data_IF_149115389721
#
_entry.id   IF_149115389721
#
_cell.length_a   1.000
_cell.length_b   1.000
_cell.length_c   1.000
_cell.angle_alpha   90.00
_cell.angle_beta   90.00
_cell.angle_gamma   90.00
#
_symmetry.space_group_name_H-M   'P 1'
#
loop_
_entity.id
_entity.type
_entity.pdbx_description
1 polymer ?
#
# COMPACT_ATOMS: atom_id res chain seq x y z
N UNK A 1 1.62 15.71 18.81
CA UNK A 1 1.61 14.84 19.75
C UNK A 1 0.16 14.31 19.15
N UNK A 2 -1.30 14.71 18.61
CA UNK A 2 -2.41 13.57 18.71
C UNK A 2 -2.28 12.84 16.85
N UNK A 3 -1.43 13.09 15.87
CA UNK A 3 -0.79 12.51 14.74
C UNK A 3 0.09 11.17 15.05
N UNK A 4 1.29 11.46 15.98
CA UNK A 4 1.98 10.92 16.23
C UNK A 4 1.61 9.37 17.58
N UNK A 5 0.54 9.34 18.66
CA UNK A 5 -0.92 8.82 19.05
C UNK A 5 -1.60 7.94 18.43
N UNK A 6 -1.92 8.68 17.23
CA UNK A 6 -2.58 7.81 16.01
C UNK A 6 -1.80 6.75 15.35
N UNK A 7 -1.15 7.10 15.08
CA UNK A 7 0.11 6.38 14.50
C UNK A 7 0.36 4.57 15.23
N UNK A 8 0.72 5.64 16.35
CA UNK A 8 0.97 4.19 17.09
C UNK A 8 -0.01 3.62 17.26
N UNK A 9 -1.47 3.97 17.58
CA UNK A 9 -2.35 3.02 18.01
C UNK A 9 -3.55 1.99 16.92
N UNK A 10 -2.30 2.81 15.52
CA UNK A 10 -2.62 2.28 14.27
C UNK A 10 -1.46 0.78 14.40
N UNK A 11 -0.28 1.56 14.39
CA UNK A 11 0.79 0.35 14.63
C UNK A 11 0.29 -0.88 15.22
N UNK A 12 0.42 -0.25 16.91
CA UNK A 12 -0.10 -1.39 17.80
C UNK A 12 -1.38 -2.45 17.00
N UNK A 13 -2.87 -1.66 17.22
CA UNK A 13 -3.86 -2.68 16.09
C UNK A 13 -2.48 -3.62 15.20
N UNK A 14 -2.15 -2.96 14.11
CA UNK A 14 -1.90 -4.15 13.22
C UNK A 14 -0.89 -5.19 13.89
N UNK A 15 0.10 -4.62 14.64
CA UNK A 15 0.92 -5.79 15.64
C UNK A 15 0.08 -7.04 16.10
N UNK A 16 -0.95 -6.11 16.87
CA UNK A 16 -1.87 -7.38 17.62
C UNK A 16 -2.49 -8.47 15.93
N UNK A 17 -3.20 -7.87 15.06
CA UNK A 17 -3.47 -8.79 14.42
C UNK A 17 -2.82 -9.45 13.43
N UNK A 18 -1.33 -9.19 13.10
CA UNK A 18 -0.20 -9.50 12.73
C UNK A 18 0.33 -10.74 13.86
N UNK A 19 0.02 -10.95 15.27
CA UNK A 19 0.28 -11.84 16.36
C UNK A 19 -0.74 -12.73 15.93
N UNK A 20 -1.79 -12.66 15.83
CA UNK A 20 -3.15 -13.40 16.10
C UNK A 20 -3.27 -14.01 14.69
N UNK A 21 -2.46 -13.76 13.30
CA UNK A 21 -2.45 -14.27 12.29
C UNK A 21 -1.37 -15.56 12.32
N UNK A 22 -0.30 -14.87 12.90
CA UNK A 22 0.63 -15.76 13.17
C UNK A 22 0.65 -17.08 14.05
N UNK A 23 -0.08 -16.90 15.20
CA UNK A 23 -1.17 -17.75 15.64
C UNK A 23 -1.67 -18.53 15.44
N UNK A 24 -2.45 -18.62 14.49
CA UNK A 24 -4.07 -19.21 13.70
C UNK A 24 -3.15 -20.28 12.75
N UNK A 25 -2.13 -19.58 12.14
CA UNK A 25 -1.04 -20.28 11.18
C UNK A 25 -0.41 -21.52 12.02
N UNK A 26 0.46 -21.07 13.07
CA UNK A 26 0.94 -21.83 13.97
C UNK A 26 -0.25 -23.13 14.67
N UNK A 27 -1.31 -22.87 14.67
CA UNK A 27 -1.94 -23.11 15.59
C UNK A 27 -2.64 -24.80 14.47
N UNK A 28 -3.08 -23.92 13.20
CA UNK A 28 -3.61 -24.84 11.72
C UNK A 28 -2.94 -25.84 11.83
N UNK A 29 -1.04 -25.75 11.60
CA UNK A 29 0.01 -26.54 11.29
C UNK A 29 -0.12 -27.74 12.10
N UNK A 30 -0.20 -27.36 13.88
CA UNK A 30 0.18 -28.02 14.23
C UNK A 30 -1.17 -28.93 14.77
N UNK A 31 -3.04 -28.68 14.47
CA UNK A 31 -4.04 -29.46 14.87
C UNK A 31 -4.42 -30.20 13.61
N UNK A 32 -4.04 -29.15 11.87
CA UNK A 32 -4.76 -29.90 10.66
C UNK A 32 -3.38 -30.03 9.60
N UNK A 33 -2.02 -30.30 10.41
CA UNK A 33 -1.26 -30.98 9.25
C UNK A 33 -1.12 -30.21 7.81
N UNK A 34 -1.71 -29.34 7.88
CA UNK A 34 -1.47 -28.49 6.42
C UNK A 34 -0.44 -28.06 6.38
N UNK A 35 0.01 -28.14 5.47
CA UNK A 35 1.31 -28.35 4.25
C UNK A 35 0.67 -26.29 4.16
N UNK A 36 1.70 -25.63 4.74
CA UNK A 36 1.34 -23.64 5.16
C UNK A 36 2.23 -23.61 3.90
N UNK A 37 1.81 -23.37 2.60
CA UNK A 37 2.56 -23.34 1.52
C UNK A 37 2.80 -22.05 0.64
N UNK A 38 2.16 -21.12 1.45
CA UNK A 38 1.99 -19.38 1.39
C UNK A 38 3.56 -18.83 1.70
N UNK A 39 4.48 -18.17 1.05
CA UNK A 39 4.92 -17.13 1.29
C UNK A 39 5.75 -17.28 2.38
N UNK A 40 6.42 -18.10 3.00
CA UNK A 40 8.25 -18.02 3.33
C UNK A 40 8.97 -17.61 2.69
N UNK A 41 9.15 -17.65 1.37
CA UNK A 41 9.74 -17.07 0.20
C UNK A 41 9.47 -15.50 -0.11
N UNK A 42 8.62 -14.99 0.67
CA UNK A 42 7.93 -13.70 0.51
C UNK A 42 8.52 -12.80 1.74
N UNK A 43 8.03 -13.05 3.01
CA UNK A 43 8.29 -12.36 4.40
C UNK A 43 8.89 -12.83 5.08
N UNK A 44 9.19 -14.27 5.12
CA UNK A 44 9.70 -15.04 5.94
C UNK A 44 8.99 -16.11 6.80
N UNK A 45 9.63 -16.70 7.89
CA UNK A 45 8.54 -17.58 8.84
C UNK A 45 7.64 -17.36 9.33
N UNK A 46 7.71 -16.00 10.02
CA UNK A 46 6.86 -15.35 11.21
C UNK A 46 6.43 -14.22 10.84
N UNK A 47 7.09 -13.34 9.53
CA UNK A 47 6.89 -12.51 9.66
C UNK A 47 5.50 -12.19 8.54
N UNK A 48 4.83 -11.10 7.69
CA UNK A 48 3.96 -11.15 7.26
C UNK A 48 3.19 -9.32 6.89
N UNK A 49 2.28 -9.49 6.20
CA UNK A 49 1.86 -8.04 5.72
C UNK A 49 1.54 -6.93 7.03
N UNK A 50 1.16 -7.71 7.69
CA UNK A 50 0.49 -6.78 9.32
C UNK A 50 1.46 -5.93 10.17
N UNK A 51 3.09 -7.00 9.94
CA UNK A 51 3.63 -6.48 10.76
C UNK A 51 4.86 -5.48 9.62
N UNK A 52 4.46 -5.69 8.06
CA UNK A 52 4.89 -4.85 7.11
C UNK A 52 4.31 -3.17 7.00
N UNK A 53 2.68 -3.22 7.96
CA UNK A 53 2.45 -1.76 7.76
C UNK A 53 2.65 -1.71 9.05
N UNK A 54 2.41 -2.12 9.87
CA UNK A 54 2.68 -1.70 11.29
C UNK A 54 4.48 -1.12 11.38
N UNK A 55 5.11 -1.92 10.69
CA UNK A 55 6.60 -1.07 10.87
C UNK A 55 6.35 0.26 9.95
N UNK A 56 5.89 0.49 9.01
CA UNK A 56 5.63 1.43 7.53
C UNK A 56 4.84 2.45 8.66
N UNK A 57 3.79 2.34 8.66
CA UNK A 57 3.50 2.91 9.73
C UNK A 57 4.18 4.15 10.57
N UNK A 58 4.54 3.18 11.96
CA UNK A 58 5.39 3.37 13.35
C UNK A 58 6.00 4.25 12.81
N UNK A 59 7.24 3.22 12.15
CA UNK A 59 8.42 4.05 11.53
C UNK A 59 8.62 5.18 10.77
N UNK A 60 7.89 5.30 9.58
CA UNK A 60 7.75 6.03 8.83
C UNK A 60 6.89 7.71 9.67
N UNK A 61 5.95 7.47 10.52
CA UNK A 61 5.77 8.62 11.40
C UNK A 61 6.27 8.88 12.30
N UNK A 62 7.01 8.28 13.03
CA UNK A 62 8.79 8.11 13.45
C UNK A 62 9.33 9.10 13.25
N UNK A 63 9.86 8.99 11.97
CA UNK A 63 10.93 9.46 10.91
C UNK A 63 10.22 10.88 10.86
N UNK A 64 9.37 11.13 10.02
CA UNK A 64 8.29 12.39 9.76
C UNK A 64 8.20 13.26 10.91
N UNK A 65 7.76 12.97 12.10
CA UNK A 65 7.22 13.58 13.21
C UNK A 65 8.60 14.09 13.95
N UNK A 66 9.44 13.25 14.24
CA UNK A 66 10.70 13.33 15.45
C UNK A 66 11.74 13.52 14.58
N UNK A 67 12.30 12.96 13.77
CA UNK A 67 13.75 12.63 13.15
C UNK A 67 13.97 13.68 12.02
N UNK A 68 13.29 13.67 10.95
CA UNK A 68 13.04 14.61 9.92
C UNK A 68 12.82 15.79 9.99
N UNK A 69 13.70 16.92 9.53
CA UNK A 69 13.38 18.46 9.31
C UNK A 69 12.14 18.60 8.83
N UNK A 70 11.18 19.42 9.20
CA UNK A 70 9.97 19.87 8.62
C UNK A 70 9.50 20.64 6.97
N UNK A 71 11.21 20.87 6.90
CA UNK A 71 11.21 21.82 5.62
C UNK A 71 11.43 21.24 4.42
N UNK A 72 12.17 19.41 4.92
CA UNK A 72 12.68 18.49 3.76
C UNK A 72 11.00 18.43 3.27
N UNK A 73 10.89 18.27 2.15
CA UNK A 73 10.11 17.48 1.43
C UNK A 73 9.58 15.72 1.24
N UNK A 74 8.74 15.19 1.01
CA UNK A 74 8.54 13.76 1.73
C UNK A 74 9.17 13.25 0.74
N UNK A 75 9.32 13.94 -0.76
CA UNK A 75 9.56 12.99 -1.70
C UNK A 75 11.23 13.16 -1.70
N UNK A 76 12.08 13.67 -1.34
CA UNK A 76 13.14 13.88 -0.92
C UNK A 76 13.64 12.85 0.14
N UNK A 77 12.60 12.59 1.36
CA UNK A 77 12.96 11.52 2.30
C UNK A 77 12.78 10.39 1.57
N UNK A 78 11.61 10.01 1.02
CA UNK A 78 11.63 8.92 -0.12
C UNK A 78 12.79 8.51 -1.25
N UNK A 79 13.69 9.43 -1.91
CA UNK A 79 14.39 9.89 -2.71
C UNK A 79 15.83 8.93 -1.66
N UNK A 80 15.76 9.49 -0.44
CA UNK A 80 17.16 9.53 0.55
C UNK A 80 17.06 7.96 0.64
N UNK A 81 16.00 7.47 1.29
CA UNK A 81 16.12 6.21 1.80
C UNK A 81 15.93 5.03 0.89
N UNK A 82 15.62 5.25 -0.96
CA UNK A 82 15.22 4.34 -1.64
C UNK A 82 17.29 4.62 -2.04
N UNK A 83 17.87 4.97 -2.36
CA UNK A 83 19.31 5.58 -2.51
C UNK A 83 20.23 4.87 -1.19
N UNK A 84 19.59 4.71 -0.31
CA UNK A 84 20.43 4.18 1.21
C UNK A 84 19.83 2.74 1.00
N UNK A 85 18.30 2.24 0.80
CA UNK A 85 18.10 0.83 0.79
C UNK A 85 18.90 0.13 -0.70
N UNK A 86 19.20 0.69 -1.73
CA UNK A 86 19.98 0.08 -3.03
C UNK A 86 21.60 0.03 -2.48
N UNK A 87 22.02 0.86 -1.75
CA UNK A 87 23.54 0.64 -1.64
C UNK A 87 23.76 -0.07 -0.34
N UNK A 88 22.06 -0.64 0.27
CA UNK A 88 22.39 -1.64 1.32
C UNK A 88 22.69 -3.20 0.66
N UNK A 89 21.64 -3.07 -0.26
CA UNK A 89 21.21 -4.10 -1.18
C UNK A 89 22.30 -4.58 -1.38
N UNK A 90 23.33 -3.78 -2.54
CA UNK A 90 24.30 -3.43 -3.05
C UNK A 90 25.74 -3.83 -2.57
N UNK A 91 25.75 -3.71 -0.95
CA UNK A 91 26.38 -4.39 0.20
C UNK A 91 26.34 -5.41 0.36
N UNK A 92 25.80 -5.95 0.01
CA UNK A 92 25.53 -7.36 0.44
C UNK A 92 24.47 -8.30 1.51
N UNK A 93 23.10 -7.15 1.26
CA UNK A 93 22.06 -7.75 1.81
C UNK A 93 21.48 -8.09 0.91
N UNK A 94 21.03 -7.91 -0.14
CA UNK A 94 20.84 -8.28 -1.26
C UNK A 94 21.35 -10.03 -1.93
N UNK A 95 22.24 -10.38 -1.52
CA UNK A 95 23.05 -12.00 -1.51
C UNK A 95 22.42 -12.38 -0.46
N UNK A 96 22.37 -11.76 0.80
CA UNK A 96 21.95 -12.29 1.95
C UNK A 96 20.56 -12.96 2.24
N UNK A 97 19.60 -12.40 1.34
CA UNK A 97 18.54 -12.40 1.12
C UNK A 97 17.65 -13.12 0.30
N UNK A 98 18.59 -13.17 -0.97
CA UNK A 98 18.50 -13.87 -1.71
C UNK A 98 19.02 -14.94 -2.54
N UNK A 99 20.51 -15.33 -1.61
CA UNK A 99 20.86 -16.84 -2.02
C UNK A 99 20.23 -17.58 -2.78
N UNK A 100 20.49 -17.40 -4.49
CA UNK A 100 20.26 -18.92 -5.34
C UNK A 100 21.56 -20.07 -5.11
N UNK A 101 20.55 -21.24 -5.48
CA UNK A 101 21.58 -22.18 -5.43
C UNK A 101 21.99 -23.06 -4.42
N UNK A 102 21.25 -23.01 -3.21
CA UNK A 102 21.10 -23.30 -1.89
C UNK A 102 19.68 -24.18 -1.93
N UNK A 103 19.31 -25.75 -1.79
CA UNK A 103 18.61 -26.53 -1.26
C UNK A 103 18.33 -25.84 0.20
N UNK A 104 17.40 -24.92 0.80
CA UNK A 104 17.26 -25.07 1.91
C UNK A 104 18.12 -23.86 2.68
N UNK A 105 17.44 -22.69 3.39
CA UNK A 105 17.90 -22.20 4.97
C UNK A 105 19.74 -22.49 5.12
N UNK A 106 20.33 -21.68 4.74
CA UNK A 106 21.67 -21.48 5.28
C UNK A 106 21.48 -20.86 6.35
N UNK A 107 20.24 -19.71 6.56
CA UNK A 107 21.01 -18.38 7.64
C UNK A 107 19.18 -18.74 8.08
N UNK A 108 18.57 -19.30 8.36
CA UNK A 108 17.60 -19.65 9.49
C UNK A 108 17.71 -20.22 10.85
N UNK A 109 18.76 -20.27 11.12
CA UNK A 109 19.12 -20.36 13.02
C UNK A 109 18.19 -19.87 13.86
N UNK A 110 18.42 -18.56 13.71
CA UNK A 110 17.75 -17.87 14.74
C UNK A 110 16.37 -16.63 13.87
N UNK A 111 15.83 -16.14 14.86
CA UNK A 111 14.45 -15.50 14.37
C UNK A 111 14.67 -14.29 13.59
N UNK A 112 16.06 -13.78 13.61
CA UNK A 112 16.79 -13.11 12.51
C UNK A 112 16.24 -13.31 11.26
N UNK A 113 16.71 -14.50 11.05
CA UNK A 113 17.12 -15.58 9.75
C UNK A 113 15.53 -15.76 9.01
N UNK A 114 15.13 -16.45 10.17
CA UNK A 114 13.51 -17.02 10.18
C UNK A 114 12.99 -15.64 9.34
N UNK A 115 12.95 -14.25 9.82
CA UNK A 115 12.16 -13.17 9.36
C UNK A 115 13.08 -12.00 8.16
N UNK A 116 14.33 -12.70 7.64
CA UNK A 116 15.57 -11.41 7.21
C UNK A 116 14.57 -10.88 5.90
N UNK A 117 13.68 -12.14 5.04
CA UNK A 117 13.03 -11.16 3.64
C UNK A 117 12.31 -10.09 4.18
N UNK A 118 11.17 -9.82 5.09
CA UNK A 118 10.54 -8.91 5.90
C UNK A 118 11.38 -7.72 6.43
N UNK A 119 12.68 -7.92 7.34
CA UNK A 119 13.50 -7.12 8.02
C UNK A 119 14.16 -6.82 6.53
N UNK A 120 14.78 -7.00 5.54
CA UNK A 120 15.19 -6.42 4.43
C UNK A 120 14.44 -5.52 3.88
N UNK A 121 13.29 -5.76 3.92
CA UNK A 121 12.19 -4.38 3.08
C UNK A 121 12.04 -3.26 4.04
N UNK A 122 12.22 -3.45 4.76
CA UNK A 122 11.94 -2.52 6.03
C UNK A 122 12.20 -1.09 5.76
N UNK A 123 13.82 -1.11 4.71
CA UNK A 123 13.88 0.70 3.95
C UNK A 123 12.99 1.24 2.91
N UNK A 124 12.42 -0.11 2.21
CA UNK A 124 11.70 -0.37 1.06
C UNK A 124 10.14 0.39 1.67
N UNK A 125 9.90 -0.15 3.18
CA UNK A 125 8.49 0.17 2.95
C UNK A 125 8.45 2.08 4.12
N UNK A 126 9.58 2.47 4.40
CA UNK A 126 10.13 3.84 4.47
C UNK A 126 9.63 4.56 3.55
N UNK A 127 10.35 4.13 2.11
CA UNK A 127 10.24 4.77 0.88
C UNK A 127 9.11 5.16 0.27
N UNK A 128 7.96 3.62 0.46
CA UNK A 128 7.09 3.86 0.25
C UNK A 128 5.97 5.03 0.96
N UNK A 129 6.09 4.46 2.41
CA UNK A 129 5.53 5.49 3.02
C UNK A 129 5.40 6.76 2.76
N UNK A 130 6.92 7.72 2.37
CA UNK A 130 6.99 8.88 2.14
C UNK A 130 6.57 8.90 0.56
N UNK A 131 6.52 8.66 -0.09
CA UNK A 131 5.87 8.48 -1.17
C UNK A 131 4.52 8.83 -1.52
N UNK A 132 3.95 7.99 -0.31
CA UNK A 132 2.05 8.03 -0.11
C UNK A 132 1.51 8.94 0.33
N UNK A 133 2.85 9.86 1.32
CA UNK A 133 2.94 11.02 2.11
C UNK A 133 2.80 12.41 1.35
N UNK A 134 3.54 12.20 0.01
CA UNK A 134 3.92 13.03 -0.69
C UNK A 134 2.25 13.05 -1.74
N UNK A 135 2.48 11.92 -2.32
CA UNK A 135 1.04 12.03 -3.10
C UNK A 135 -0.39 12.74 -2.28
N UNK A 136 -0.37 11.86 -0.88
CA UNK A 136 -1.42 12.86 -0.22
C UNK A 136 -0.95 14.08 -0.11
N UNK A 137 -0.09 15.11 0.31
CA UNK A 137 -0.06 16.50 0.21
C UNK A 137 -0.75 17.14 -1.54
N UNK A 138 0.01 16.74 -2.23
CA UNK A 138 -0.38 16.72 -3.88
C UNK A 138 -1.84 16.81 -3.97
N UNK A 139 -2.62 15.56 -3.53
CA UNK A 139 -4.11 15.40 -3.64
C UNK A 139 -5.53 16.42 -2.98
N UNK A 140 -4.20 17.39 -1.81
CA UNK A 140 -5.59 17.95 -1.09
C UNK A 140 -5.53 19.57 -1.84
N UNK A 141 -7.21 19.86 -2.20
CA UNK A 141 -7.57 20.85 -2.62
C UNK A 141 -6.84 22.61 -2.21
N UNK A 142 -5.75 22.72 -3.08
CA UNK A 142 -4.79 24.18 -3.30
C UNK A 142 -6.28 25.16 -3.43
N UNK A 143 -6.14 26.11 -2.64
CA UNK A 143 -7.53 27.26 -3.02
C UNK A 143 -7.10 28.43 -4.27
N UNK A 144 -5.37 28.15 -4.95
CA UNK A 144 -5.37 29.37 -5.33
C UNK A 144 -4.24 28.07 -6.35
N UNK A 145 -4.56 27.17 -6.73
CA UNK A 145 -4.24 26.50 -7.92
C UNK A 145 -4.72 26.33 -9.47
N UNK A 146 -3.43 26.34 -10.52
CA UNK A 146 -4.57 25.45 -11.40
C UNK A 146 -5.04 24.24 -11.19
N UNK A 147 -5.92 24.25 -12.15
CA UNK A 147 -6.83 22.51 -11.84
C UNK A 147 -5.80 21.78 -12.36
N UNK A 148 -4.76 22.08 -13.38
CA UNK A 148 -4.36 21.02 -14.25
C UNK A 148 -2.82 20.67 -13.27
N UNK A 149 -2.42 21.52 -11.96
CA UNK A 149 -1.27 21.44 -11.41
C UNK A 149 -1.04 19.91 -10.91
N UNK A 150 -2.49 19.26 -10.14
CA UNK A 150 -2.49 17.83 -9.89
C UNK A 150 -2.00 16.98 -10.62
N UNK A 151 -2.73 16.22 -11.95
CA UNK A 151 -2.32 15.69 -13.10
C UNK A 151 -1.32 15.62 -13.51
N UNK A 152 -0.88 17.36 -13.85
CA UNK A 152 0.41 17.43 -14.55
C UNK A 152 1.80 16.70 -13.35
N UNK A 153 1.50 16.89 -11.89
CA UNK A 153 2.38 16.59 -10.84
C UNK A 153 2.42 14.70 -11.34
N UNK A 154 1.05 14.34 -11.16
CA UNK A 154 1.44 12.84 -11.50
C UNK A 154 1.49 12.26 -12.39
N UNK A 155 1.66 12.99 -13.54
CA UNK A 155 2.15 12.37 -14.60
C UNK A 155 3.70 12.46 -14.94
N UNK A 156 4.06 13.54 -14.30
CA UNK A 156 5.45 13.59 -14.18
C UNK A 156 6.33 12.67 -13.63
N UNK A 157 5.66 12.33 -11.79
CA UNK A 157 6.30 11.58 -11.41
C UNK A 157 5.90 10.33 -11.59
N UNK A 158 4.60 9.37 -12.00
CA UNK A 158 4.56 8.35 -13.07
C UNK A 158 5.54 8.18 -14.22
N UNK A 159 5.65 9.30 -15.17
CA UNK A 159 6.77 8.97 -16.00
C UNK A 159 8.34 8.63 -15.36
N UNK A 160 8.69 9.82 -14.08
CA UNK A 160 9.79 9.41 -13.52
C UNK A 160 10.20 8.15 -12.59
N UNK A 161 9.16 7.44 -12.22
CA UNK A 161 8.72 6.42 -11.23
C UNK A 161 9.14 5.12 -12.21
N UNK A 162 8.08 5.33 -13.33
CA UNK A 162 8.60 4.13 -14.53
C UNK A 162 9.63 4.15 -15.36
N UNK A 163 10.51 5.49 -15.50
CA UNK A 163 11.91 5.18 -15.90
C UNK A 163 12.79 4.42 -15.11
N UNK A 164 12.10 4.18 -13.79
CA UNK A 164 13.86 2.88 -13.19
C UNK A 164 13.51 2.03 -13.63
N UNK A 165 12.80 1.66 -14.17
CA UNK A 165 12.68 0.01 -14.70
C UNK A 165 13.17 -0.16 -15.87
N UNK A 166 13.16 0.74 -16.93
CA UNK A 166 14.64 0.39 -18.25
C UNK A 166 15.85 0.71 -17.44
N UNK A 167 16.55 1.84 -17.03
CA UNK A 167 17.25 1.83 -16.17
C UNK A 167 18.23 1.00 -15.28
N UNK A 168 16.92 -0.09 -14.36
CA UNK A 168 17.48 -1.04 -14.02
C UNK A 168 17.80 -2.28 -15.13
N UNK A 169 17.37 -2.28 -15.91
CA UNK A 169 17.97 -3.00 -17.23
C UNK A 169 18.95 -2.71 -18.10
N UNK A 170 19.44 -1.40 -18.02
CA UNK A 170 20.09 -0.61 -18.88
C UNK A 170 21.87 -0.76 -17.94
N UNK A 171 21.21 -0.90 -16.50
CA UNK A 171 22.38 -0.72 -15.39
C UNK A 171 23.19 -2.71 -15.16
N UNK A 172 21.87 -3.64 -16.20
CA UNK A 172 22.60 -5.02 -15.83
C UNK A 172 22.71 -5.26 -14.41
N UNK A 173 22.02 -5.19 -13.49
CA UNK A 173 21.91 -5.44 -12.09
C UNK A 173 23.64 -4.79 -11.28
N UNK A 174 24.54 -3.69 -11.85
CA UNK A 174 25.73 -3.51 -11.50
C UNK A 174 24.92 -2.41 -10.51
N UNK A 175 24.49 -1.17 -11.15
CA UNK A 175 24.24 -0.24 -10.38
C UNK A 175 22.56 -0.58 -9.67
N UNK A 176 21.83 -0.91 -10.21
CA UNK A 176 20.66 -0.90 -9.50
C UNK A 176 20.06 -2.52 -9.41
N UNK A 177 19.48 -3.20 -8.81
CA UNK A 177 19.05 -4.31 -9.13
C UNK A 177 18.12 -4.34 -9.79
N UNK A 178 17.40 -5.75 -10.18
CA UNK A 178 16.04 -6.28 -11.20
C UNK A 178 14.71 -6.01 -9.60
N UNK A 179 13.81 -5.61 -10.24
CA UNK A 179 12.66 -5.48 -9.39
C UNK A 179 12.43 -6.26 -8.54
N UNK A 180 12.32 -6.71 -7.09
CA UNK A 180 12.39 -7.70 -6.36
C UNK A 180 11.35 -7.45 -5.34
N UNK A 181 9.81 -7.80 -5.28
CA UNK A 181 8.85 -7.82 -4.63
C UNK A 181 9.46 -8.31 -2.86
N UNK A 182 10.63 -9.32 -2.83
CA UNK A 182 11.02 -9.73 -1.91
C UNK A 182 11.99 -8.47 -1.32
N UNK A 183 12.46 -8.31 -1.78
CA UNK A 183 13.37 -6.83 -1.22
C UNK A 183 12.93 -5.86 -1.28
N UNK A 184 11.57 -5.29 -1.70
CA UNK A 184 10.92 -3.98 -2.07
C UNK A 184 11.87 -3.35 -2.14
N UNK A 185 12.90 -3.37 -3.45
CA UNK A 185 13.70 -2.39 -3.67
C UNK A 185 13.52 -1.27 -4.49
N UNK A 186 14.33 -0.20 -4.57
CA UNK A 186 13.87 0.97 -5.15
C UNK A 186 13.34 0.29 -6.46
N UNK A 187 13.46 -0.21 -7.13
CA UNK A 187 13.13 -0.37 -8.45
C UNK A 187 11.71 -0.99 -8.36
N UNK A 188 11.47 -2.10 -7.70
CA UNK A 188 10.21 -2.48 -7.08
C UNK A 188 9.36 -1.23 -6.53
N UNK A 189 9.50 -0.57 -5.78
CA UNK A 189 8.97 0.90 -4.72
C UNK A 189 8.84 2.16 -6.43
N UNK A 190 9.76 2.00 -7.43
CA UNK A 190 8.89 3.22 -8.45
C UNK A 190 8.57 2.77 -9.22
N UNK A 191 7.86 1.08 -9.81
CA UNK A 191 7.01 0.79 -10.14
C UNK A 191 5.70 0.81 -9.51
N UNK A 192 5.91 0.56 -8.15
CA UNK A 192 4.27 0.50 -7.23
C UNK A 192 3.90 1.81 -7.60
N UNK A 193 4.40 2.82 -7.41
CA UNK A 193 4.71 4.44 -7.46
C UNK A 193 3.98 4.84 -8.72
N UNK A 194 4.58 4.42 -9.81
CA UNK A 194 3.82 4.61 -11.00
C UNK A 194 2.62 3.68 -11.52
N UNK A 195 2.30 2.91 -11.03
CA UNK A 195 1.05 2.27 -10.94
C UNK A 195 0.01 3.22 -9.73
N UNK A 196 0.68 3.69 -8.92
CA UNK A 196 -0.91 4.76 -7.96
C UNK A 196 -0.65 5.98 -8.60
N UNK A 197 0.18 6.21 -8.91
CA UNK A 197 0.28 7.75 -10.08
C UNK A 197 -0.80 7.53 -10.88
N UNK A 198 -0.94 5.79 -11.85
CA UNK A 198 -1.65 5.94 -12.98
C UNK A 198 -3.56 6.05 -12.55
N UNK A 199 -3.08 5.27 -11.54
CA UNK A 199 -4.74 5.18 -10.56
C UNK A 199 -5.19 6.71 -10.69
N UNK A 200 -3.89 6.96 -9.55
CA UNK A 200 -4.48 8.34 -8.71
C UNK A 200 -5.41 9.59 -10.37
N UNK A 201 -4.58 9.55 -11.29
CA UNK A 201 -4.51 10.03 -12.41
C UNK A 201 -5.97 9.69 -13.45
N UNK A 202 -6.26 8.73 -13.64
CA UNK A 202 -7.50 7.79 -14.42
C UNK A 202 -8.16 8.57 -12.76
N UNK A 203 -8.32 8.21 -12.05
CA UNK A 203 -9.67 9.09 -10.96
C UNK A 203 -9.93 10.66 -11.21
N UNK A 204 -8.67 11.07 -11.23
CA UNK A 204 -8.77 12.89 -11.61
C UNK A 204 -9.87 13.24 -12.75
N UNK A 205 -8.87 12.13 -13.86
CA UNK A 205 -9.96 12.23 -15.24
C UNK A 205 -10.97 11.85 -15.33
N UNK A 206 -11.52 10.66 -14.64
CA UNK A 206 -13.13 10.34 -14.70
C UNK A 206 -13.67 11.55 -13.84
N UNK A 207 -13.27 11.92 -12.67
CA UNK A 207 -14.13 13.34 -12.34
C UNK A 207 -14.24 14.39 -12.80
N UNK A 208 -12.77 14.82 -13.63
CA UNK A 208 -13.02 16.29 -14.94
C UNK A 208 -14.06 15.99 -15.76
N UNK A 209 -13.90 14.53 -16.53
CA UNK A 209 -14.71 14.14 -17.32
C UNK A 209 -16.82 14.36 -17.34
N UNK A 210 -16.96 13.80 -15.89
CA UNK A 210 -18.15 13.71 -15.08
C UNK A 210 -18.08 15.42 -14.74
N UNK A 211 -17.64 16.15 -14.57
CA UNK A 211 -17.61 17.43 -14.60
C UNK A 211 -18.23 18.43 -15.41
N UNK A 212 -17.35 18.27 -17.00
CA UNK A 212 -17.78 18.64 -18.28
C UNK A 212 -19.06 17.90 -18.73
N UNK A 213 -19.36 16.91 -18.56
CA UNK A 213 -20.53 16.60 -18.77
C UNK A 213 -21.92 17.12 -18.58
N UNK A 214 -21.65 17.50 -16.71
CA UNK A 214 -22.63 18.28 -15.49
C UNK A 214 -22.71 19.83 -16.36
N UNK A 215 -21.58 20.10 -16.42
CA UNK A 215 -21.81 21.60 -17.36
C UNK A 215 -22.58 21.85 -18.59
N UNK A 216 -22.53 20.11 -19.26
CA UNK A 216 -22.76 20.98 -20.61
C UNK A 216 -24.24 20.20 -20.38
N UNK A 217 -24.78 19.16 -19.13
CA UNK A 217 -26.04 19.34 -18.94
C UNK A 217 -26.75 20.29 -18.57
N UNK A 218 -25.93 21.18 -17.98
CA UNK A 218 -26.68 21.99 -17.30
C UNK A 218 -26.95 23.30 -18.31
N UNK A 219 -26.10 23.41 -18.92
CA UNK A 219 -25.64 24.54 -20.11
C UNK A 219 -27.23 24.22 -21.30
N UNK A 220 -27.51 22.97 -21.01
CA UNK A 220 -28.67 22.45 -22.38
C UNK A 220 -30.28 22.54 -21.61
N UNK A 221 -30.77 22.38 -19.99
CA UNK A 221 -31.33 22.61 -19.81
C UNK A 221 -32.29 23.86 -19.49
N UNK A 222 -31.65 25.09 -19.60
CA UNK A 222 -31.81 26.43 -19.82
C UNK A 222 -32.84 27.02 -19.10
N UNK A 223 -33.34 25.88 -17.43
CA UNK A 223 -34.01 26.80 -16.60
C UNK A 223 -32.74 27.27 -15.51
N UNK A 224 -33.12 28.65 -15.58
CA UNK A 224 -31.95 29.73 -14.25
C UNK A 224 -32.62 29.07 -12.80
N UNK A 225 -31.95 28.15 -12.21
CA UNK A 225 -32.57 27.49 -10.99
C UNK A 225 -30.85 27.94 -10.66
N UNK A 226 -30.63 29.44 -9.34
CA UNK A 226 -30.05 29.55 -8.97
C UNK A 226 -29.77 28.34 -7.52
N UNK A 227 -29.19 27.63 -7.67
CA UNK A 227 -28.52 26.37 -6.82
C UNK A 227 -27.34 26.72 -6.64
N UNK A 228 -27.25 27.66 -5.51
CA UNK A 228 -25.69 27.96 -5.41
C UNK A 228 -24.95 26.55 -5.09
N UNK A 229 -23.71 27.23 -5.99
CA UNK A 229 -22.17 26.59 -5.91
C UNK A 229 -22.47 25.93 -4.46
N UNK A 230 -23.08 24.51 -3.88
CA UNK A 230 -22.35 23.91 -3.09
C UNK A 230 -21.19 23.32 -3.60
N UNK A 231 -20.22 23.55 -3.55
CA UNK A 231 -18.35 23.23 -3.61
C UNK A 231 -18.75 21.70 -3.53
N UNK A 232 -18.89 20.70 -4.29
CA UNK A 232 -19.75 19.34 -4.80
C UNK A 232 -18.40 18.58 -4.04
N UNK A 233 -17.73 18.10 -2.59
CA UNK A 233 -16.67 17.92 -2.42
C UNK A 233 -16.36 16.93 -3.61
N UNK A 234 -15.39 17.63 -4.27
CA UNK A 234 -14.56 16.66 -5.80
C UNK A 234 -13.79 15.41 -5.32
N UNK A 235 -14.58 14.55 -3.76
CA UNK A 235 -13.87 13.04 -4.10
C UNK A 235 -14.76 12.15 -4.28
N UNK A 236 -14.06 10.89 -5.18
CA UNK A 236 -15.02 10.02 -4.90
C UNK A 236 -15.63 9.55 -3.98
N UNK A 237 -16.81 8.61 -3.56
CA UNK A 237 -17.26 8.21 -2.74
C UNK A 237 -16.28 6.71 -2.07
N UNK A 238 -15.80 6.31 -3.42
CA UNK A 238 -15.02 4.81 -2.82
C UNK A 238 -13.79 5.79 -2.11
N UNK A 239 -13.34 6.78 -2.70
CA UNK A 239 -11.90 7.28 -1.96
C UNK A 239 -12.23 7.60 -0.59
N UNK A 240 -13.21 8.55 -0.04
CA UNK A 240 -13.80 9.20 0.93
C UNK A 240 -14.11 7.78 2.26
N UNK A 241 -14.55 6.84 1.60
CA UNK A 241 -15.06 5.25 2.49
C UNK A 241 -13.37 4.72 2.65
N UNK A 242 -12.69 4.80 1.48
CA UNK A 242 -10.95 4.08 1.95
C UNK A 242 -10.38 4.90 2.82
N UNK A 243 -10.61 6.29 2.86
CA UNK A 243 -9.42 7.50 3.85
C UNK A 243 -10.21 7.17 5.35
N UNK A 244 -11.75 7.37 4.92
CA UNK A 244 -12.22 7.14 6.81
C UNK A 244 -12.23 5.78 7.41
N UNK A 245 -12.30 4.86 6.49
CA UNK A 245 -12.28 3.08 7.23
C UNK A 245 -11.04 2.34 6.66
N UNK A 246 -10.02 3.14 6.13
CA UNK A 246 -8.58 1.99 5.67
C UNK A 246 -8.40 0.71 6.09
N UNK A 247 -8.05 0.82 7.10
CA UNK A 247 -8.29 -0.02 8.02
C UNK A 247 -8.85 -1.34 8.44
N UNK A 248 -10.14 -1.14 8.15
CA UNK A 248 -11.49 -2.06 8.11
C UNK A 248 -11.62 -2.56 6.50
N UNK A 249 -11.28 -1.80 5.73
CA UNK A 249 -10.95 -2.33 4.43
C UNK A 249 -10.14 -3.02 4.13
N UNK A 250 -8.99 -2.46 4.58
CA UNK A 250 -7.90 -3.74 5.00
C UNK A 250 -7.91 -5.06 5.31
N UNK A 251 -8.68 -5.30 6.36
CA UNK A 251 -8.53 -6.61 6.91
C UNK A 251 -9.67 -7.24 6.48
N UNK A 252 -10.89 -6.53 5.62
CA UNK A 252 -11.51 -7.04 4.76
C UNK A 252 -11.33 -8.08 3.68
N UNK A 253 -10.31 -6.81 2.66
CA UNK A 253 -9.70 -7.32 1.82
C UNK A 253 -8.63 -8.16 2.40
N UNK A 254 -8.01 -8.25 3.07
CA UNK A 254 -7.10 -9.56 3.33
C UNK A 254 -7.65 -11.22 3.78
N UNK A 255 -8.62 -11.03 4.31
CA UNK A 255 -10.12 -12.13 4.64
C UNK A 255 -10.54 -12.92 3.03
N UNK A 256 -11.13 -11.61 2.31
CA UNK A 256 -11.28 -11.82 1.10
C UNK A 256 -10.09 -12.41 -0.32
N UNK A 257 -9.36 -12.14 0.16
CA UNK A 257 -7.90 -12.29 -0.95
C UNK A 257 -7.45 -14.12 -0.53
N UNK A 258 -7.66 -14.28 1.00
CA UNK A 258 -7.29 -15.92 1.41
C UNK A 258 -8.69 -16.83 0.75
N UNK A 259 -9.91 -15.97 1.25
CA UNK A 259 -11.00 -16.67 0.34
C UNK A 259 -10.95 -16.90 -1.33
N UNK A 260 -10.57 -16.19 -1.71
CA UNK A 260 -10.40 -16.16 -3.10
C UNK A 260 -8.98 -17.36 -3.74
N UNK A 261 -8.03 -17.36 -2.82
CA UNK A 261 -6.85 -18.30 -2.80
C UNK A 261 -7.16 -19.68 -3.33
N UNK A 262 -8.48 -19.65 -1.73
CA UNK A 262 -9.07 -20.89 -1.77
C UNK A 262 -9.67 -21.54 -2.99
N UNK A 263 -10.52 -20.51 -3.37
CA UNK A 263 -11.26 -21.02 -4.54
C UNK A 263 -10.63 -20.82 -5.83
N UNK A 264 -9.58 -20.55 -6.04
CA UNK A 264 -8.85 -19.95 -7.20
C UNK A 264 -7.67 -21.60 -7.10
N UNK A 265 -7.21 -22.11 -5.98
CA UNK A 265 -6.31 -23.20 -5.92
C UNK A 265 -7.18 -24.18 -6.24
N UNK A 266 -8.82 -24.45 -5.99
CA UNK A 266 -9.67 -25.40 -6.35
C UNK A 266 -10.10 -25.81 -8.12
N UNK A 267 -10.22 -24.09 -8.51
CA UNK A 267 -10.72 -24.11 -9.84
C UNK A 267 -10.03 -24.30 -11.15
N UNK A 268 -8.54 -23.77 -10.28
CA UNK A 268 -7.52 -23.72 -11.49
C UNK A 268 -5.89 -24.45 -10.74
N UNK A 269 -5.85 -25.60 -10.53
CA UNK A 269 -4.91 -26.54 -10.36
C UNK A 269 -3.70 -25.50 -10.95
N UNK A 270 -3.42 -25.54 -11.94
CA UNK A 270 -2.12 -24.88 -12.69
C UNK A 270 -2.27 -23.62 -12.86
N UNK A 271 -2.07 -22.60 -11.71
CA UNK A 271 -2.42 -21.17 -11.52
C UNK A 271 -1.77 -20.79 -13.23
N UNK A 272 -0.40 -21.45 -13.20
CA UNK A 272 0.85 -20.72 -14.27
C UNK A 272 -0.07 -20.22 -15.60
N UNK A 273 -0.95 -21.27 -16.37
CA UNK A 273 -1.29 -21.33 -17.25
C UNK A 273 -2.73 -20.40 -18.00
N UNK A 274 -2.99 -19.47 -16.70
CA UNK A 274 -3.97 -18.26 -16.97
C UNK A 274 -3.56 -17.57 -17.85
N UNK A 275 -4.33 -17.27 -19.05
CA UNK A 275 -3.73 -15.69 -19.74
C UNK A 275 -3.92 -14.60 -18.71
N UNK A 276 -3.70 -13.51 -19.12
CA UNK A 276 -3.57 -12.48 -18.23
C UNK A 276 -4.78 -11.73 -18.31
N UNK A 277 -5.55 -11.87 -19.45
CA UNK A 277 -6.72 -11.36 -19.48
C UNK A 277 -7.94 -12.43 -18.24
N UNK A 278 -8.19 -13.06 -18.46
CA UNK A 278 -8.74 -13.61 -16.96
C UNK A 278 -8.16 -13.56 -15.53
N UNK A 279 -6.98 -13.31 -15.85
CA UNK A 279 -6.18 -13.08 -14.36
C UNK A 279 -6.89 -10.94 -13.94
N UNK A 280 -7.00 -10.35 -15.33
CA UNK A 280 -7.16 -9.26 -14.62
C UNK A 280 -8.64 -9.08 -14.88
N UNK A 281 -9.84 -10.06 -15.44
CA UNK A 281 -11.01 -10.15 -14.99
C UNK A 281 -11.55 -10.46 -13.38
N UNK A 282 -10.39 -11.19 -13.05
CA UNK A 282 -10.81 -11.65 -11.78
C UNK A 282 -10.31 -10.58 -10.71
N UNK A 283 -8.92 -9.95 -10.97
CA UNK A 283 -8.87 -8.74 -10.04
C UNK A 283 -9.70 -7.84 -10.14
N UNK A 284 -10.69 -7.56 -11.11
CA UNK A 284 -11.49 -6.26 -11.28
C UNK A 284 -12.74 -6.80 -10.04
N UNK A 285 -13.11 -7.70 -10.77
CA UNK A 285 -14.58 -8.50 -10.17
C UNK A 285 -13.84 -8.42 -8.34
N UNK A 286 -13.12 -9.25 -7.92
CA UNK A 286 -12.29 -9.28 -6.96
C UNK A 286 -12.14 -7.77 -5.89
N UNK A 287 -11.93 -6.50 -6.65
CA UNK A 287 -11.72 -5.28 -6.40
C UNK A 287 -13.18 -4.56 -6.13
N UNK A 288 -14.19 -4.81 -6.84
CA UNK A 288 -15.73 -4.64 -6.76
C UNK A 288 -16.32 -4.89 -5.94
N UNK A 289 -15.88 -6.81 -5.59
CA UNK A 289 -16.41 -7.35 -4.34
C UNK A 289 -15.69 -7.15 -3.09
N UNK A 290 -14.05 -6.61 -2.92
CA UNK A 290 -13.34 -6.11 -1.58
C UNK A 290 -14.53 -4.68 -1.13
N UNK A 291 -14.57 -3.82 -2.21
CA UNK A 291 -15.11 -2.80 -2.00
C UNK A 291 -16.75 -2.65 -1.60
N UNK A 292 -17.43 -3.42 -2.24
CA UNK A 292 -19.14 -3.62 -1.95
C UNK A 292 -18.93 -4.18 -0.47
N UNK A 293 -18.29 -5.45 -0.09
CA UNK A 293 -18.38 -5.67 1.18
C UNK A 293 -17.75 -4.92 2.49
N UNK A 294 -16.68 -3.84 2.34
CA UNK A 294 -16.16 -3.16 2.69
C UNK A 294 -17.29 -1.84 2.92
N UNK A 295 -18.06 -1.54 1.71
CA UNK A 295 -19.20 -0.36 2.30
C UNK A 295 -19.98 -0.50 2.53
N UNK A 296 -20.48 -2.63 3.18
CA UNK A 296 -21.29 -2.80 4.00
C UNK A 296 -20.77 -2.74 5.08
N UNK A 297 -19.61 -3.23 5.23
CA UNK A 297 -19.11 -3.15 6.64
C UNK A 297 -19.41 -2.29 7.42
N UNK A 298 -19.21 -1.06 6.71
CA UNK A 298 -18.55 0.55 7.58
C UNK A 298 -19.98 1.06 7.96
N UNK A 299 -21.27 0.82 7.09
CA UNK A 299 -22.40 0.83 7.89
C UNK A 299 -22.81 0.62 8.96
N UNK A 300 -22.36 -0.70 9.71
CA UNK A 300 -22.48 -1.86 10.80
C UNK A 300 -21.26 -1.43 12.12
N UNK A 301 -20.36 -0.88 11.13
CA UNK A 301 -18.85 -0.75 12.16
C UNK A 301 -18.15 0.44 11.55
N UNK A 302 -18.20 1.32 12.51
CA UNK A 302 -17.75 2.81 12.45
C UNK A 302 -16.05 2.93 13.23
N UNK A 303 -15.09 2.39 12.16
CA UNK A 303 -14.10 1.77 13.15
C UNK A 303 -13.41 3.24 13.55
N UNK A 304 -14.10 4.29 13.12
CA UNK A 304 -13.70 5.57 13.74
C UNK A 304 -13.47 6.03 15.26
N UNK A 305 -15.04 5.07 15.52
CA UNK A 305 -15.73 5.57 16.68
C UNK A 305 -14.71 4.36 17.57
N UNK A 306 -14.36 3.42 17.30
CA UNK A 306 -13.60 1.86 18.22
C UNK A 306 -12.67 2.98 18.37
N UNK A 307 -11.27 3.50 17.45
CA UNK A 307 -10.27 4.78 17.51
C UNK A 307 -10.32 5.66 18.77
N UNK A 308 -11.23 6.17 18.17
CA UNK A 308 -11.35 7.63 19.37
C UNK A 308 -12.19 6.77 20.33
N UNK A 309 -12.88 6.01 20.82
CA UNK A 309 -13.17 5.62 22.51
C UNK A 309 -11.97 4.84 22.91
N UNK A 310 -10.96 4.21 22.28
CA UNK A 310 -9.44 3.59 22.72
C UNK A 310 -8.87 5.09 22.80
N UNK A 311 -8.71 5.81 22.17
CA UNK A 311 -7.97 6.90 22.55
C UNK A 311 -8.13 8.15 23.44
N UNK A 312 -9.73 8.44 23.63
CA UNK A 312 -10.29 8.55 24.70
C UNK A 312 -9.65 7.61 26.65
N UNK A 313 -10.25 6.24 26.17
CA UNK A 313 -9.48 5.29 27.26
C UNK A 313 -8.30 5.85 27.64
N UNK A 314 -7.33 5.52 26.73
CA UNK A 314 -5.31 5.84 26.78
C UNK A 314 -4.92 7.51 27.35
N UNK A 315 -6.54 8.70 26.84
CA UNK A 315 -6.15 9.46 27.79
C UNK A 315 -6.83 9.55 29.56
N UNK A 316 -6.83 8.68 29.83
CA UNK A 316 -7.46 8.71 30.77
C UNK A 316 -7.11 7.98 32.24
N UNK A 317 -5.84 7.03 31.43
CA UNK A 317 -5.24 5.87 32.07
C UNK A 317 -3.21 6.82 31.82
#
# INVERSE_FOLDING_TARGET
ALALRKAALQSIILTVCGLIKTLLVVLSIRIYSIEYDESWTEYGVHWNAYYSLAVARGLGATLELLVLPRSLPPLAAALASAAAHELLLAGGLAELVLAPGQPQSHNRSNLIGQNREGLASIPGLVTLYFCGLQLGRWMKPTESGSKFAVPARLLALMVAAAAVRPLTMASDGFWLLPESRRLMNPAYCGWLLAFSCFNLGGVWLVLEAADRLRVMAESRDGCGSTAGAAETRRTPIHLQEVDSTGLLYFLISNLLTGLLNLVLSRLFPNRESLDGTPCSLIILAYSAAAFSCSRLASRWFSFRDLQTALMQRLKKA
#
